data_IF_196814546160
#
_entry.id   IF_196814546160
#
_cell.length_a   1.000
_cell.length_b   1.000
_cell.length_c   1.000
_cell.angle_alpha   90.00
_cell.angle_beta   90.00
_cell.angle_gamma   90.00
#
_symmetry.space_group_name_H-M   'P 1'
#
loop_
_entity.id
_entity.type
_entity.pdbx_description
1 polymer ?
#
# COMPACT_ATOMS: atom_id res chain seq x y z
N UNK A 1 -38.72 -39.57 -12.09
CA UNK A 1 -39.12 -40.39 -13.28
C UNK A 1 -37.55 -40.66 -13.90
N UNK A 2 -37.33 -42.83 -13.29
CA UNK A 2 -35.83 -43.07 -13.86
C UNK A 2 -35.95 -42.97 -15.65
N UNK A 3 -34.88 -42.57 -16.02
CA UNK A 3 -34.95 -44.28 -17.36
C UNK A 3 -33.17 -44.14 -17.80
N UNK A 4 -32.53 -44.68 -17.23
CA UNK A 4 -31.36 -45.91 -17.97
C UNK A 4 -30.97 -45.39 -19.47
N UNK A 5 -29.73 -45.33 -19.71
CA UNK A 5 -29.42 -45.47 -21.05
C UNK A 5 -28.16 -46.32 -21.19
N UNK A 6 -28.04 -47.14 -22.14
CA UNK A 6 -27.50 -48.47 -22.02
C UNK A 6 -25.71 -48.43 -21.71
N UNK A 7 -24.97 -49.27 -21.54
CA UNK A 7 -23.49 -49.59 -21.13
C UNK A 7 -23.17 -50.10 -22.99
N UNK A 8 -22.26 -49.75 -23.59
CA UNK A 8 -21.76 -50.21 -24.77
C UNK A 8 -20.41 -50.28 -23.75
N UNK A 9 -20.13 -51.95 -23.84
CA UNK A 9 -18.58 -52.15 -23.66
C UNK A 9 -17.93 -52.18 -24.51
N UNK A 10 -16.70 -51.50 -25.16
CA UNK A 10 -16.28 -52.16 -26.22
C UNK A 10 -14.35 -52.18 -24.76
N UNK A 11 -13.83 -52.81 -25.78
CA UNK A 11 -13.09 -54.13 -25.22
C UNK A 11 -11.52 -52.73 -24.68
N UNK A 12 -11.03 -53.46 -24.13
CA UNK A 12 -9.64 -53.32 -23.44
C UNK A 12 -8.37 -53.44 -24.50
N UNK A 13 -7.92 -52.11 -24.78
CA UNK A 13 -6.57 -51.79 -25.12
C UNK A 13 -5.52 -51.56 -23.74
N UNK A 14 -5.07 -52.34 -23.55
CA UNK A 14 -3.77 -51.68 -22.47
C UNK A 14 -2.46 -51.47 -23.05
N UNK A 15 -2.58 -50.26 -23.64
CA UNK A 15 -1.38 -49.62 -24.29
C UNK A 15 -1.31 -48.46 -23.26
N UNK A 16 -0.21 -48.49 -22.73
CA UNK A 16 0.26 -47.07 -21.87
C UNK A 16 1.06 -46.56 -22.89
N UNK A 17 0.46 -45.10 -22.69
CA UNK A 17 1.42 -44.52 -24.10
C UNK A 17 2.74 -44.28 -23.20
N UNK A 18 3.81 -44.33 -24.39
CA UNK A 18 5.45 -43.53 -24.31
C UNK A 18 5.17 -42.85 -23.39
N UNK A 19 6.31 -42.71 -21.88
CA UNK A 19 6.37 -41.35 -21.23
C UNK A 19 6.99 -40.64 -22.37
N UNK A 20 6.49 -39.58 -22.47
CA UNK A 20 6.76 -38.33 -23.35
C UNK A 20 8.12 -37.45 -22.55
N UNK A 21 9.17 -36.83 -23.05
CA UNK A 21 10.41 -36.18 -22.63
C UNK A 21 9.81 -35.71 -21.24
N UNK A 22 10.46 -35.96 -20.27
CA UNK A 22 9.98 -34.90 -18.77
C UNK A 22 10.01 -33.69 -19.53
N UNK A 23 8.95 -32.92 -19.04
CA UNK A 23 9.09 -31.53 -19.07
C UNK A 23 10.10 -30.76 -18.06
N UNK A 24 10.73 -30.26 -18.36
CA UNK A 24 11.48 -29.24 -17.91
C UNK A 24 11.09 -28.75 -16.83
N UNK A 25 11.43 -28.78 -15.35
CA UNK A 25 11.14 -28.05 -14.01
C UNK A 25 10.90 -26.75 -14.77
N UNK A 26 9.69 -26.01 -14.52
CA UNK A 26 9.40 -24.84 -14.64
C UNK A 26 10.52 -24.16 -13.77
N UNK A 27 10.71 -22.86 -13.83
CA UNK A 27 12.10 -22.03 -13.50
C UNK A 27 10.94 -21.64 -12.14
N UNK A 28 12.19 -21.65 -11.09
CA UNK A 28 11.33 -21.00 -9.87
C UNK A 28 10.64 -20.03 -9.67
N UNK A 29 9.71 -19.84 -9.20
CA UNK A 29 9.35 -18.30 -9.23
C UNK A 29 10.64 -17.14 -9.13
N UNK A 30 10.60 -16.16 -9.43
CA UNK A 30 11.69 -15.65 -9.07
C UNK A 30 10.76 -14.53 -7.62
N UNK A 31 12.50 -14.41 -6.81
CA UNK A 31 12.10 -14.06 -5.46
C UNK A 31 11.10 -12.51 -5.89
N UNK A 32 9.95 -12.39 -4.87
CA UNK A 32 9.26 -11.71 -4.94
C UNK A 32 10.17 -10.04 -5.00
N UNK A 33 9.79 -8.87 -5.83
CA UNK A 33 9.92 -7.59 -5.28
C UNK A 33 10.35 -7.08 -4.79
N UNK A 34 11.40 -6.59 -4.06
CA UNK A 34 11.48 -5.55 -2.31
C UNK A 34 10.14 -4.35 -3.36
N UNK A 35 9.60 -4.12 -1.52
CA UNK A 35 8.64 -3.13 -1.61
C UNK A 35 9.30 -1.41 -2.17
N UNK A 36 8.72 -1.62 -2.98
CA UNK A 36 9.18 0.15 -3.72
C UNK A 36 8.09 1.28 -2.97
N UNK A 37 8.87 2.42 -2.42
CA UNK A 37 8.89 3.50 -2.21
C UNK A 37 8.02 4.22 -2.69
N UNK A 38 7.07 4.83 -2.83
CA UNK A 38 6.57 5.83 -3.45
C UNK A 38 5.99 7.03 -2.79
N UNK A 39 6.72 7.72 -1.88
CA UNK A 39 6.50 8.95 -1.20
C UNK A 39 8.27 9.42 -1.61
N UNK A 40 8.23 9.32 -2.87
CA UNK A 40 9.25 10.07 -3.59
C UNK A 40 8.96 10.57 -5.12
N UNK A 41 9.61 11.31 -6.30
CA UNK A 41 9.17 12.57 -6.99
C UNK A 41 9.16 11.33 -7.96
N UNK A 42 8.04 11.65 -8.90
CA UNK A 42 7.79 11.01 -9.91
C UNK A 42 7.02 11.75 -11.15
N UNK A 43 6.85 11.40 -12.14
CA UNK A 43 6.09 12.00 -13.76
C UNK A 43 5.04 12.77 -13.31
N UNK A 44 4.26 12.45 -12.33
CA UNK A 44 2.66 12.97 -11.88
C UNK A 44 3.31 14.60 -11.04
N UNK A 45 4.26 14.51 -9.83
CA UNK A 45 4.60 15.39 -9.65
C UNK A 45 4.73 16.84 -9.96
N UNK A 46 4.19 18.23 -9.62
CA UNK A 46 4.53 19.17 -10.62
C UNK A 46 5.49 20.10 -9.69
N UNK A 47 6.19 20.48 -10.79
CA UNK A 47 7.26 21.27 -10.07
C UNK A 47 7.23 21.93 -8.49
N UNK A 48 6.36 22.32 -8.58
CA UNK A 48 5.81 23.22 -6.76
C UNK A 48 5.66 21.93 -5.94
N UNK A 49 4.73 20.65 -6.28
CA UNK A 49 5.57 19.76 -5.26
C UNK A 49 6.99 19.32 -5.04
N UNK A 50 7.65 19.73 -6.46
CA UNK A 50 8.92 18.74 -6.08
C UNK A 50 9.78 19.87 -5.41
N UNK A 51 9.25 21.44 -5.52
CA UNK A 51 10.28 22.41 -5.05
C UNK A 51 10.04 22.07 -3.52
N UNK A 52 8.59 21.97 -2.75
CA UNK A 52 8.50 21.59 -1.15
C UNK A 52 8.96 20.81 -1.28
N UNK A 53 9.18 19.98 -1.60
CA UNK A 53 9.54 18.47 -1.04
C UNK A 53 11.08 18.41 -1.00
N UNK A 54 12.09 18.84 -1.95
CA UNK A 54 13.32 19.40 -1.87
C UNK A 54 13.52 20.12 -0.65
N UNK A 55 12.84 21.37 -0.16
CA UNK A 55 13.26 21.97 1.03
C UNK A 55 12.48 21.16 2.41
N UNK A 56 11.73 20.01 2.55
CA UNK A 56 11.50 19.67 3.57
C UNK A 56 12.83 18.65 3.70
N UNK A 57 13.00 18.08 2.05
CA UNK A 57 14.50 17.03 2.35
C UNK A 57 15.50 17.81 2.90
N UNK A 58 15.62 19.03 2.75
CA UNK A 58 17.04 19.99 3.10
C UNK A 58 16.48 20.21 4.35
N UNK A 59 15.70 20.30 5.59
CA UNK A 59 15.13 20.52 6.25
C UNK A 59 15.41 19.22 7.52
N UNK A 60 14.77 17.74 7.15
CA UNK A 60 15.27 16.97 7.36
C UNK A 60 16.59 16.40 7.65
N UNK A 61 17.34 16.81 6.83
CA UNK A 61 19.14 16.55 6.90
C UNK A 61 19.40 16.81 8.19
N UNK A 62 18.64 18.08 9.04
CA UNK A 62 19.20 18.77 10.15
C UNK A 62 19.02 17.24 11.06
N UNK A 63 18.20 16.35 10.57
CA UNK A 63 18.19 14.99 12.05
C UNK A 63 16.72 15.04 12.70
N UNK A 64 16.40 15.80 13.12
CA UNK A 64 14.91 16.50 13.86
C UNK A 64 13.60 15.78 13.00
N UNK A 65 13.92 15.20 11.69
CA UNK A 65 12.84 15.38 11.01
C UNK A 65 13.10 13.85 10.59
N UNK A 66 12.53 12.95 10.17
CA UNK A 66 12.62 12.11 9.59
C UNK A 66 11.31 12.01 8.23
N UNK A 67 11.79 11.72 7.38
CA UNK A 67 11.39 11.10 5.88
C UNK A 67 10.86 10.24 6.01
N UNK A 68 9.48 9.91 5.69
CA UNK A 68 9.32 8.59 5.91
C UNK A 68 8.71 7.85 4.20
N UNK A 69 9.20 6.67 4.49
CA UNK A 69 8.37 6.02 2.54
C UNK A 69 7.29 4.98 2.90
N UNK A 70 7.04 5.02 1.88
CA UNK A 70 5.28 5.28 1.59
C UNK A 70 5.01 3.64 0.56
N UNK A 71 4.70 2.58 1.11
CA UNK A 71 4.54 1.45 -0.09
C UNK A 71 3.09 1.16 -0.30
N UNK A 72 3.08 0.66 -1.25
CA UNK A 72 1.52 0.17 -1.85
C UNK A 72 1.14 -0.74 -0.48
N UNK A 73 1.52 -1.62 0.06
CA UNK A 73 0.98 -2.35 0.55
C UNK A 73 1.10 -1.98 2.33
N UNK A 74 0.05 -1.63 3.55
CA UNK A 74 0.32 -0.60 5.26
C UNK A 74 0.98 -1.74 5.33
N UNK A 75 1.51 -3.49 5.62
CA UNK A 75 2.36 -4.06 6.28
C UNK A 75 4.13 -3.79 6.31
N UNK A 76 4.02 -3.22 5.31
CA UNK A 76 5.39 -2.91 4.97
C UNK A 76 5.47 -1.80 5.09
N UNK A 77 4.97 -0.68 6.06
CA UNK A 77 5.72 0.60 7.16
C UNK A 77 6.06 -0.03 8.36
N UNK A 78 5.86 -0.84 8.57
CA UNK A 78 5.85 -1.37 10.41
C UNK A 78 7.69 -1.18 10.81
N UNK A 79 8.20 -1.77 9.61
CA UNK A 79 9.93 -1.39 9.72
C UNK A 79 10.03 0.47 9.63
N UNK A 80 9.45 1.34 8.81
CA UNK A 80 10.01 2.52 8.86
C UNK A 80 9.28 3.80 10.03
N UNK A 81 8.65 3.29 10.37
CA UNK A 81 8.17 4.30 11.52
C UNK A 81 8.88 3.73 12.71
N UNK A 82 9.36 3.16 13.03
CA UNK A 82 9.98 2.41 14.11
C UNK A 82 9.32 2.15 15.00
N UNK A 83 8.03 2.02 15.22
CA UNK A 83 7.26 1.06 16.27
C UNK A 83 7.59 -0.67 16.18
N UNK A 84 7.67 -1.61 16.94
CA UNK A 84 8.09 -2.44 17.15
C UNK A 84 6.75 -2.88 17.43
N UNK A 85 5.62 -3.68 16.53
CA UNK A 85 4.09 -4.28 16.77
C UNK A 85 3.51 -4.13 15.54
N UNK A 86 3.70 -3.04 14.78
CA UNK A 86 2.54 -3.12 13.97
C UNK A 86 2.96 -4.12 12.39
N UNK A 87 4.48 -4.82 12.20
CA UNK A 87 4.32 -6.46 12.14
C UNK A 87 4.14 -7.29 13.25
N UNK A 88 3.75 -6.60 14.42
CA UNK A 88 4.41 -7.69 15.51
C UNK A 88 3.10 -7.13 16.91
N UNK A 89 1.80 -7.59 16.13
CA UNK A 89 0.41 -7.87 17.35
C UNK A 89 0.62 -9.44 17.55
N UNK A 90 1.79 -10.13 17.45
CA UNK A 90 2.00 -11.77 17.65
C UNK A 90 3.53 -11.67 17.95
N UNK A 91 3.90 -11.66 19.40
CA UNK A 91 4.73 -12.32 20.10
C UNK A 91 4.30 -13.43 20.06
N UNK A 92 3.78 -14.26 19.73
CA UNK A 92 3.33 -15.95 18.98
C UNK A 92 3.54 -16.26 17.91
N UNK A 93 3.96 -17.41 17.25
CA UNK A 93 4.25 -17.65 16.01
C UNK A 93 2.66 -17.11 15.51
N UNK A 94 3.11 -16.38 14.03
CA UNK A 94 1.90 -15.83 13.45
C UNK A 94 1.60 -17.27 12.45
N UNK A 95 0.70 -17.86 12.51
CA UNK A 95 0.51 -18.04 10.93
C UNK A 95 0.26 -17.88 9.91
N UNK A 96 1.10 -18.33 9.02
CA UNK A 96 1.08 -17.06 7.92
C UNK A 96 -0.22 -16.57 7.94
N UNK A 97 0.03 -15.07 7.23
CA UNK A 97 -1.10 -14.28 7.23
C UNK A 97 -1.79 -15.01 6.04
N UNK A 98 -3.38 -15.64 5.56
CA UNK A 98 -3.64 -15.64 4.30
C UNK A 98 -3.33 -15.06 3.43
N UNK A 99 -3.03 -15.59 2.00
CA UNK A 99 -3.08 -14.94 1.09
C UNK A 99 -3.63 -13.54 0.48
N UNK A 100 -3.27 -12.70 1.18
CA UNK A 100 -4.09 -11.38 1.19
C UNK A 100 -3.84 -11.52 -0.63
N UNK A 101 -4.93 -11.27 -0.94
CA UNK A 101 -4.93 -10.88 -2.88
C UNK A 101 -4.50 -9.71 -3.00
N UNK A 102 -4.65 -8.87 -4.15
CA UNK A 102 -4.74 -7.71 -4.36
C UNK A 102 -4.90 -6.19 -3.48
N UNK A 103 -4.61 -6.51 -2.20
CA UNK A 103 -4.57 -5.94 -0.86
C UNK A 103 -3.77 -4.58 -1.16
N UNK A 104 -4.65 -3.49 -0.87
CA UNK A 104 -3.70 -2.00 -1.45
C UNK A 104 -4.08 -0.79 -0.28
N UNK A 105 -2.85 -0.16 0.25
CA UNK A 105 -3.22 1.01 1.20
C UNK A 105 -4.00 1.66 0.19
N UNK A 106 -4.88 2.21 1.15
CA UNK A 106 -6.11 3.19 0.46
C UNK A 106 -5.70 4.45 -0.19
N UNK A 107 -4.55 5.45 -0.05
CA UNK A 107 -3.50 6.15 -0.71
C UNK A 107 -2.74 5.88 -1.56
N UNK A 108 -2.67 4.68 -1.39
CA UNK A 108 -2.06 3.75 -3.14
C UNK A 108 -2.94 2.85 -3.90
N UNK A 109 -3.78 2.96 -4.02
CA UNK A 109 -4.99 2.14 -4.40
C UNK A 109 -5.23 2.59 -5.43
N UNK A 110 -5.17 3.88 -5.88
CA UNK A 110 -5.25 4.50 -7.73
C UNK A 110 -3.87 4.15 -8.28
N UNK A 111 -3.52 4.20 -9.59
CA UNK A 111 -2.18 3.73 -10.36
C UNK A 111 -2.57 4.72 -11.61
N UNK A 112 -0.86 5.01 -11.43
CA UNK A 112 -0.48 5.97 -12.36
C UNK A 112 0.00 7.11 -11.86
N UNK A 113 1.27 7.57 -11.71
CA UNK A 113 1.46 8.64 -11.33
C UNK A 113 0.82 10.10 -11.58
N UNK A 114 0.25 10.76 -10.84
CA UNK A 114 -0.32 11.89 -10.72
C UNK A 114 -1.76 11.59 -10.73
N UNK A 115 -2.36 10.23 -10.91
CA UNK A 115 -3.85 10.10 -11.14
C UNK A 115 -4.32 10.02 -9.74
N UNK A 116 -4.27 9.73 -8.79
CA UNK A 116 -4.61 9.76 -7.49
C UNK A 116 -3.76 10.76 -6.44
N UNK A 117 -3.33 10.29 -5.11
CA UNK A 117 -2.84 10.84 -3.60
C UNK A 117 -1.12 11.02 -4.05
N UNK A 118 -0.67 11.72 -4.46
CA UNK A 118 0.66 11.81 -4.66
C UNK A 118 1.21 12.58 -3.22
N UNK A 119 1.97 11.90 -2.45
CA UNK A 119 2.56 12.66 -1.25
C UNK A 119 3.70 11.98 -0.69
N UNK A 120 4.04 12.87 0.31
CA UNK A 120 5.30 12.67 1.17
C UNK A 120 4.94 13.03 2.32
N UNK A 121 5.71 12.23 3.71
CA UNK A 121 5.82 12.52 5.14
C UNK A 121 7.13 13.37 5.60
N UNK A 122 6.70 13.76 6.78
CA UNK A 122 7.98 14.11 7.46
C UNK A 122 7.33 14.35 8.81
N UNK A 123 8.35 13.43 9.29
CA UNK A 123 8.11 13.12 11.06
C UNK A 123 8.94 13.38 12.15
N UNK A 124 8.28 14.48 12.83
CA UNK A 124 9.04 14.80 14.31
C UNK A 124 8.67 14.00 15.54
N UNK A 125 9.33 12.88 15.39
CA UNK A 125 8.49 12.30 16.95
C UNK A 125 8.84 12.86 17.93
N UNK A 126 10.10 13.32 18.49
CA UNK A 126 10.21 14.07 19.52
C UNK A 126 9.36 15.27 19.83
N UNK A 127 8.81 16.41 18.95
CA UNK A 127 7.97 17.28 18.72
C UNK A 127 6.42 16.78 18.91
N UNK A 128 6.43 15.74 18.26
CA UNK A 128 4.89 14.73 17.93
C UNK A 128 4.10 15.75 16.90
N UNK A 129 5.30 16.25 15.88
CA UNK A 129 4.69 17.06 14.34
C UNK A 129 5.16 16.00 13.55
N UNK A 130 4.12 16.25 12.40
CA UNK A 130 4.23 15.21 11.34
C UNK A 130 3.96 16.81 9.98
N UNK A 131 4.44 16.54 9.13
CA UNK A 131 3.98 17.46 7.92
C UNK A 131 3.93 16.85 6.41
N UNK A 132 2.88 17.12 6.13
CA UNK A 132 2.29 15.92 4.89
C UNK A 132 2.14 17.19 3.84
N UNK A 133 3.55 16.87 3.05
CA UNK A 133 3.21 17.37 1.37
C UNK A 133 2.17 16.40 0.33
N UNK A 134 1.02 17.13 0.08
CA UNK A 134 0.18 16.07 -0.96
C UNK A 134 -0.47 16.92 -2.15
N UNK A 135 -0.34 16.40 -3.68
CA UNK A 135 -0.63 16.99 -4.70
C UNK A 135 -2.18 16.13 -5.18
N UNK A 136 -3.12 16.63 -4.66
CA UNK A 136 -4.67 15.34 -5.19
C UNK A 136 -4.07 15.40 -6.78
N UNK A 137 -4.47 14.72 -7.95
CA UNK A 137 -4.42 14.06 -8.90
C UNK A 137 -6.40 14.04 -9.24
N UNK A 138 -6.35 13.95 -10.81
CA UNK A 138 -8.01 14.29 -11.17
C UNK A 138 -8.90 13.06 -10.79
N UNK A 139 -8.46 11.96 -10.19
CA UNK A 139 -9.55 10.99 -9.83
C UNK A 139 -10.18 11.27 -8.67
N UNK A 140 -9.40 12.34 -7.81
CA UNK A 140 -9.93 12.68 -6.57
C UNK A 140 -10.68 14.05 -6.12
N UNK A 141 -11.31 14.08 -7.62
CA UNK A 141 -12.25 15.48 -7.89
C UNK A 141 -14.15 14.96 -6.72
N UNK A 142 -14.32 15.86 -6.67
CA UNK A 142 -15.60 15.89 -5.89
C UNK A 142 -16.78 16.54 -6.90
N UNK A 143 -16.52 17.80 -6.76
CA UNK A 143 -17.23 19.67 -7.28
C UNK A 143 -16.24 19.55 -8.25
N UNK A 144 -16.47 19.40 -9.50
CA UNK A 144 -15.55 20.15 -11.31
C UNK A 144 -14.47 20.90 -10.40
N UNK A 145 -13.50 20.74 -10.98
CA UNK A 145 -12.27 21.47 -10.30
C UNK A 145 -11.67 21.27 -9.16
N UNK A 146 -12.62 20.80 -7.86
CA UNK A 146 -11.88 20.88 -6.76
C UNK A 146 -11.85 18.85 -6.03
N UNK A 147 -11.09 18.95 -5.59
CA UNK A 147 -10.62 17.50 -4.81
C UNK A 147 -11.73 17.13 -3.40
N UNK A 148 -12.04 16.46 -3.68
CA UNK A 148 -13.76 16.00 -3.28
C UNK A 148 -12.97 15.94 -1.71
N UNK A 149 -13.88 16.37 -0.98
CA UNK A 149 -13.86 16.52 0.82
C UNK A 149 -13.52 15.42 1.59
N UNK A 150 -14.28 14.09 1.13
CA UNK A 150 -13.51 12.81 1.56
C UNK A 150 -12.12 12.41 1.44
N UNK A 151 -11.36 12.60 0.08
CA UNK A 151 -10.14 12.64 -0.09
C UNK A 151 -9.25 13.36 0.89
N UNK A 152 -9.66 14.30 0.86
CA UNK A 152 -9.09 15.48 1.85
C UNK A 152 -9.20 14.78 3.27
N UNK A 153 -10.10 14.57 3.80
CA UNK A 153 -10.40 13.62 4.63
C UNK A 153 -9.75 12.79 5.34
N UNK A 154 -9.14 11.90 3.99
CA UNK A 154 -8.44 10.59 3.55
C UNK A 154 -7.01 10.97 4.17
N UNK A 155 -6.57 12.02 3.21
CA UNK A 155 -4.55 12.13 3.89
C UNK A 155 -5.00 13.11 4.98
N UNK A 156 -5.77 14.03 5.22
CA UNK A 156 -5.46 14.30 6.89
C UNK A 156 -5.29 12.69 7.85
N UNK A 157 -6.81 11.49 8.33
CA UNK A 157 -6.98 11.29 9.07
C UNK A 157 -5.54 10.38 8.66
N UNK A 158 -5.00 9.95 7.39
CA UNK A 158 -3.52 8.74 7.37
C UNK A 158 -2.49 9.98 7.92
N UNK A 159 -2.42 11.15 7.79
CA UNK A 159 -1.52 11.93 8.17
C UNK A 159 -1.25 12.22 9.91
N UNK A 160 -2.59 11.86 10.67
CA UNK A 160 -2.66 12.27 11.93
C UNK A 160 -2.66 11.00 12.30
N UNK A 161 -2.85 9.79 11.64
CA UNK A 161 -3.33 8.56 12.00
C UNK A 161 -1.45 7.71 12.13
N UNK A 162 -0.74 8.49 11.35
CA UNK A 162 0.63 8.18 11.22
C UNK A 162 1.55 8.51 12.34
N UNK A 163 1.04 9.95 12.59
CA UNK A 163 1.95 10.62 13.61
C UNK A 163 1.60 10.11 14.90
N UNK A 164 0.30 9.56 15.48
CA UNK A 164 0.19 9.22 16.57
C UNK A 164 0.29 7.64 16.82
N UNK A 165 0.45 6.81 15.65
CA UNK A 165 1.14 5.26 15.53
C UNK A 165 2.46 5.72 15.84
N UNK A 166 3.03 6.73 15.56
CA UNK A 166 4.68 6.92 15.58
C UNK A 166 5.18 7.31 17.45
N UNK A 167 3.81 7.47 17.76
CA UNK A 167 4.27 8.04 19.04
C UNK A 167 3.59 7.58 20.44
N UNK A 168 2.33 6.66 20.04
CA UNK A 168 1.95 5.80 20.82
C UNK A 168 1.76 4.55 20.40
N UNK A 169 1.87 3.93 19.31
CA UNK A 169 2.30 2.61 18.93
C UNK A 169 0.93 2.49 18.12
N UNK A 170 0.42 1.38 18.01
CA UNK A 170 -1.04 0.46 17.45
C UNK A 170 -2.25 1.46 17.66
N UNK A 171 -2.67 2.27 17.08
CA UNK A 171 -4.24 3.43 17.32
C UNK A 171 -4.76 3.11 15.85
N UNK A 172 -6.02 3.33 16.42
CA UNK A 172 -7.40 3.23 15.64
C UNK A 172 -7.77 5.25 15.73
N UNK A 173 -8.30 5.52 14.65
CA UNK A 173 -9.34 6.60 14.99
C UNK A 173 -10.36 7.02 15.08
N UNK A 174 -10.94 7.16 16.28
CA UNK A 174 -11.71 7.01 17.64
C UNK A 174 -12.81 8.20 16.76
N UNK A 175 -12.31 9.29 16.52
CA UNK A 175 -12.94 10.29 16.38
C UNK A 175 -11.92 11.39 15.39
N UNK A 176 -13.04 12.07 13.91
CA UNK A 176 -12.03 13.01 13.20
C UNK A 176 -13.12 14.10 12.82
N UNK A 177 -12.60 15.25 13.71
CA UNK A 177 -13.34 16.38 12.74
C UNK A 177 -12.45 18.05 12.18
N UNK A 178 -13.41 17.64 10.80
CA UNK A 178 -12.87 18.33 10.05
C UNK A 178 -13.84 19.69 9.75
N UNK A 179 -13.00 20.71 9.69
CA UNK A 179 -13.93 22.04 9.02
C UNK A 179 -12.95 22.85 7.79
N UNK A 180 -14.19 22.69 6.90
CA UNK A 180 -13.91 22.64 5.36
C UNK A 180 -13.85 24.32 5.17
N UNK A 181 -13.04 25.39 4.82
CA UNK A 181 -12.96 26.50 4.98
C UNK A 181 -12.45 27.10 3.63
N UNK A 182 -12.37 26.52 2.88
CA UNK A 182 -12.01 26.89 1.42
C UNK A 182 -11.66 25.47 0.03
#
# INVERSE_FOLDING_TARGET
>A
MWLTLLTLRRGLSTGRPPRGPSRPPLPSPLPPEPPRDLAVPNGGWSEAMRRHYQRLLAMAAGGAWARLPSYRRARHHGAAVGTPGLGGVTGGRTPPLPPLGDTRLFLRAIEGDGNGFEYAMFLNAAERRLLCLVQPGPYLEGHPGLTHGGAIATIIDSALGTCALAVAGPVVTANLSIDYLA
#
